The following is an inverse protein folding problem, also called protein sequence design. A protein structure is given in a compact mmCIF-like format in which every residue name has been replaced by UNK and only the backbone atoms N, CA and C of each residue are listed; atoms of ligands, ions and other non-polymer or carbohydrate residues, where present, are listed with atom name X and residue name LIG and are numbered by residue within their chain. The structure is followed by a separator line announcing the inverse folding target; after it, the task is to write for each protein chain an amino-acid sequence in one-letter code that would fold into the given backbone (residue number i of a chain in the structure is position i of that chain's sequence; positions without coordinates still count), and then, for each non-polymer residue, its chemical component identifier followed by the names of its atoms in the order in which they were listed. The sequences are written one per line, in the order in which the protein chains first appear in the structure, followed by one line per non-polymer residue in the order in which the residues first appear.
data_IF_908736217704
#
_entry.id   IF_908736217704
#
_cell.length_a   1.000
_cell.length_b   1.000
_cell.length_c   1.000
_cell.angle_alpha   90.00
_cell.angle_beta   90.00
_cell.angle_gamma   90.00
#
_symmetry.space_group_name_H-M   'P 1'
#
loop_
_entity.id
_entity.type
_entity.pdbx_description
1 polymer ?
#
# COMPACT_ATOMS: atom_id res chain seq x y z
N UNK A 1 11.41 -9.40 11.15
CA UNK A 1 12.62 -9.36 10.63
C UNK A 1 12.27 -9.52 9.29
N UNK A 2 13.52 -9.33 8.21
CA UNK A 2 13.62 -9.74 7.31
C UNK A 2 14.48 -10.74 6.50
N UNK A 3 13.66 -11.31 6.14
CA UNK A 3 14.26 -12.89 5.60
C UNK A 3 15.54 -12.43 4.72
N UNK A 4 16.65 -12.98 4.57
CA UNK A 4 17.84 -12.74 3.91
C UNK A 4 17.64 -12.47 2.12
N UNK A 5 16.55 -13.26 1.71
CA UNK A 5 16.39 -13.17 0.35
C UNK A 5 15.47 -12.12 -0.02
N UNK A 6 14.87 -12.01 1.03
CA UNK A 6 13.29 -11.16 0.66
C UNK A 6 14.40 -9.47 1.26
N UNK A 7 15.51 -9.40 1.84
CA UNK A 7 16.15 -8.06 2.44
C UNK A 7 16.53 -7.70 1.03
N UNK A 8 17.80 -8.82 0.66
CA UNK A 8 18.00 -8.65 -0.70
C UNK A 8 16.76 -7.88 -2.04
N UNK A 9 15.94 -8.35 -2.27
CA UNK A 9 15.48 -8.14 -2.91
C UNK A 9 14.38 -7.02 -3.25
N UNK A 10 14.57 -6.72 -1.61
CA UNK A 10 14.04 -5.19 -1.52
C UNK A 10 14.99 -3.99 -1.34
N UNK A 11 15.86 -4.43 -1.05
CA UNK A 11 16.95 -2.85 -1.37
C UNK A 11 17.30 -2.87 -2.67
N UNK A 12 17.37 -4.05 -3.39
CA UNK A 12 16.99 -3.49 -5.31
C UNK A 12 15.77 -2.88 -5.34
N UNK A 13 14.52 -2.76 -4.50
CA UNK A 13 13.41 -1.55 -4.87
C UNK A 13 13.99 -0.12 -3.97
N UNK A 14 14.73 0.14 -3.18
CA UNK A 14 14.89 1.20 -2.54
C UNK A 14 15.83 2.14 -3.58
N UNK A 15 15.44 3.77 -3.43
CA UNK A 15 15.79 4.47 -3.83
C UNK A 15 16.64 5.30 -3.43
N UNK A 16 17.66 5.77 -3.35
CA UNK A 16 18.63 6.83 -2.44
C UNK A 16 18.38 7.93 -2.81
N UNK A 17 17.76 8.94 -2.64
CA UNK A 17 18.00 10.44 -3.02
C UNK A 17 19.37 11.02 -2.89
N UNK A 18 20.39 10.27 -1.98
CA UNK A 18 21.47 10.97 -1.91
C UNK A 18 22.68 10.01 -2.82
N UNK A 19 23.62 9.99 -3.53
CA UNK A 19 24.54 9.48 -4.35
C UNK A 19 24.98 7.91 -3.55
N UNK A 20 24.55 6.94 -3.90
CA UNK A 20 25.19 5.84 -4.18
C UNK A 20 25.36 5.23 -3.01
N UNK A 21 24.91 5.89 -0.94
CA UNK A 21 25.11 4.73 0.10
C UNK A 21 23.89 3.99 -0.16
N UNK A 22 24.31 2.67 0.57
CA UNK A 22 23.55 1.57 0.54
C UNK A 22 22.95 2.18 2.04
N UNK A 23 21.72 1.86 2.24
CA UNK A 23 20.90 2.54 3.35
C UNK A 23 21.29 1.43 4.39
N UNK A 24 21.69 1.92 6.04
CA UNK A 24 21.21 1.09 6.63
C UNK A 24 20.89 -0.06 7.14
N UNK A 25 20.60 -1.24 7.90
CA UNK A 25 19.80 -2.14 8.19
C UNK A 25 18.79 -1.52 8.53
N UNK A 26 18.59 -0.46 9.64
CA UNK A 26 17.40 0.52 10.36
C UNK A 26 16.89 0.86 9.46
N UNK A 27 17.13 1.53 8.44
CA UNK A 27 16.65 1.96 7.22
C UNK A 27 15.70 1.35 6.79
N UNK A 28 16.36 0.16 6.40
CA UNK A 28 15.70 -0.57 5.84
C UNK A 28 14.39 -1.76 6.22
N UNK A 29 14.69 -1.80 7.56
CA UNK A 29 13.53 -2.11 8.69
C UNK A 29 12.51 -1.66 8.49
N UNK A 30 12.79 -0.13 9.10
CA UNK A 30 11.51 1.08 9.13
C UNK A 30 11.08 1.21 7.37
N UNK A 31 11.66 1.22 6.22
CA UNK A 31 10.80 1.11 5.48
C UNK A 31 10.18 -0.31 5.23
N UNK A 32 9.97 -1.14 5.00
CA UNK A 32 9.72 -2.54 5.23
C UNK A 32 8.34 -2.84 6.28
N UNK A 33 8.75 -1.98 7.90
CA UNK A 33 7.84 -1.99 8.22
C UNK A 33 6.26 -0.76 7.74
N UNK A 34 7.08 0.20 7.05
CA UNK A 34 5.82 1.30 6.34
C UNK A 34 5.32 0.57 5.44
N UNK A 35 5.93 -0.13 4.75
CA UNK A 35 5.42 -0.99 3.05
C UNK A 35 4.45 -2.16 4.35
N UNK A 36 4.60 -2.67 4.99
CA UNK A 36 4.01 -3.63 5.51
C UNK A 36 2.53 -3.07 6.05
N UNK A 37 2.70 -1.40 6.08
CA UNK A 37 1.57 -1.29 7.42
C UNK A 37 0.37 -0.42 6.47
N UNK A 38 1.32 0.00 4.77
CA UNK A 38 0.41 0.85 4.14
C UNK A 38 -0.20 -0.09 3.24
N UNK A 39 0.33 -1.70 2.55
CA UNK A 39 -0.40 -2.78 2.19
C UNK A 39 -1.49 -3.56 3.25
N UNK A 40 -1.57 -3.20 4.42
CA UNK A 40 -2.06 -3.81 5.79
C UNK A 40 -3.22 -2.93 5.65
N UNK A 41 -3.25 -1.77 5.83
CA UNK A 41 -4.46 -0.32 5.75
C UNK A 41 -5.11 -0.95 4.21
N UNK A 42 -4.52 -0.54 3.21
CA UNK A 42 -4.84 -0.68 2.21
C UNK A 42 -6.04 -1.66 2.25
N UNK A 43 -5.40 -2.68 2.25
CA UNK A 43 -6.00 -3.86 1.96
C UNK A 43 -7.29 -4.30 2.82
N UNK A 44 -7.38 -3.68 4.43
CA UNK A 44 -8.34 -3.75 5.17
C UNK A 44 -9.37 -2.49 4.67
N UNK A 45 -8.76 -1.65 4.11
CA UNK A 45 -10.13 -0.62 4.13
C UNK A 45 -10.63 -1.25 2.42
N UNK A 46 -10.05 -1.99 1.83
CA UNK A 46 -10.71 -2.54 0.67
C UNK A 46 -11.63 -3.47 0.66
N UNK A 47 -11.13 -4.85 1.73
CA UNK A 47 -12.17 -5.60 2.32
C UNK A 47 -13.50 -4.91 2.59
N UNK A 48 -13.27 -3.99 3.71
CA UNK A 48 -14.41 -3.54 4.67
C UNK A 48 -15.63 -2.96 3.35
N UNK A 49 -15.02 -2.16 2.48
CA UNK A 49 -15.93 -1.15 1.82
C UNK A 49 -16.05 -2.52 0.75
N UNK A 50 -15.63 -3.81 0.75
CA UNK A 50 -16.38 -4.50 -0.65
C UNK A 50 -17.58 -5.03 0.17
N UNK A 51 -17.22 -5.50 1.83
CA UNK A 51 -18.26 -6.27 2.13
C UNK A 51 -19.78 -4.85 2.51
N UNK A 52 -19.17 -3.85 2.97
CA UNK A 52 -20.56 -2.83 3.50
C UNK A 52 -20.94 -3.16 1.66
N UNK A 53 -20.64 -3.22 0.37
CA UNK A 53 -21.61 -2.73 -1.05
C UNK A 53 -21.55 -3.96 -1.05
N UNK A 54 -21.76 -5.37 -0.67
CA UNK A 54 -22.31 -6.58 -0.71
C UNK A 54 -23.55 -6.69 0.38
N UNK A 55 -23.33 -6.00 1.24
CA UNK A 55 -24.44 -5.55 2.35
C UNK A 55 -25.69 -4.62 1.60
N UNK A 56 -25.49 -3.82 1.28
CA UNK A 56 -26.11 -2.64 0.06
C UNK A 56 -26.78 -3.16 -1.03
N UNK A 57 -26.10 -4.00 -1.49
CA UNK A 57 -26.67 -4.68 -2.59
C UNK A 57 -27.66 -5.81 -1.38
N UNK A 58 -27.58 -6.40 -1.33
CA UNK A 58 -28.22 -7.28 0.08
C UNK A 58 -29.53 -7.04 0.58
N UNK A 59 -29.59 -5.11 1.05
CA UNK A 59 -30.56 -4.83 1.48
C UNK A 59 -31.20 -3.86 0.81
N UNK A 60 -30.89 -4.69 -0.72
CA UNK A 60 -31.48 -3.36 -1.93
C UNK A 60 -31.67 -1.98 -1.36
N UNK A 61 -30.51 -1.55 -1.62
CA UNK A 61 -30.24 0.35 -0.90
C UNK A 61 -29.71 0.99 -2.42
N UNK A 62 -30.20 1.44 -3.45
CA UNK A 62 -28.99 2.25 -4.32
C UNK A 62 -28.32 2.87 -4.23
N UNK A 63 -29.05 3.78 -3.31
CA UNK A 63 -28.16 4.79 -3.17
C UNK A 63 -27.08 4.92 -2.43
N UNK A 64 -26.76 3.73 -1.03
CA UNK A 64 -25.90 3.75 -0.36
C UNK A 64 -24.84 2.88 -1.46
N UNK A 65 -25.28 1.75 -2.30
CA UNK A 65 -24.43 1.25 -3.19
C UNK A 65 -23.72 1.98 -3.81
N UNK A 66 -24.31 3.35 -4.33
CA UNK A 66 -23.63 3.66 -5.47
C UNK A 66 -22.52 4.67 -4.67
N UNK A 67 -22.94 5.50 -3.37
CA UNK A 67 -21.97 5.74 -2.79
C UNK A 67 -20.81 4.78 -2.24
N UNK A 68 -21.19 3.77 -1.46
CA UNK A 68 -20.19 3.10 -1.34
C UNK A 68 -19.35 2.68 -2.38
N UNK A 69 -19.67 2.67 -4.07
CA UNK A 69 -19.00 2.73 -4.88
C UNK A 69 -18.14 3.22 -5.29
N UNK A 70 -18.36 4.21 -5.14
CA UNK A 70 -17.71 5.86 -5.58
C UNK A 70 -16.43 5.59 -4.46
N UNK A 71 -16.67 5.40 -2.87
CA UNK A 71 -15.56 5.34 -2.05
C UNK A 71 -14.54 4.25 -2.63
N UNK A 72 -14.98 3.25 -2.85
CA UNK A 72 -13.90 2.06 -3.17
C UNK A 72 -13.40 2.23 -4.60
N UNK A 73 -13.43 2.52 -5.33
CA UNK A 73 -13.39 3.83 -7.07
C UNK A 73 -12.34 4.35 -6.37
N UNK A 74 -12.35 5.48 -5.66
CA UNK A 74 -11.92 6.58 -5.30
C UNK A 74 -10.54 5.91 -4.40
N UNK A 75 -10.43 4.83 -3.96
CA UNK A 75 -9.68 3.99 -2.70
C UNK A 75 -8.77 3.27 -3.97
N UNK A 76 -9.25 2.87 -4.90
CA UNK A 76 -8.67 2.13 -5.83
C UNK A 76 -7.74 3.04 -7.19
N UNK A 77 -8.36 4.11 -6.90
CA UNK A 77 -7.61 5.33 -7.88
C UNK A 77 -6.31 5.55 -7.18
N UNK A 78 -6.61 6.44 -6.10
CA UNK A 78 -5.92 6.52 -5.65
C UNK A 78 -4.41 5.79 -5.13
N UNK A 79 -4.96 4.65 -5.13
CA UNK A 79 -3.44 3.45 -4.55
C UNK A 79 -2.85 3.24 -6.08
N UNK A 80 -3.65 3.09 -6.63
CA UNK A 80 -3.34 2.83 -8.61
C UNK A 80 -2.10 3.54 -9.08
N UNK A 81 -1.94 4.79 -8.23
CA UNK A 81 -0.76 5.60 -8.59
C UNK A 81 0.14 5.78 -7.83
N UNK A 82 0.09 4.52 -6.96
CA UNK A 82 1.46 4.57 -6.25
C UNK A 82 1.76 4.73 -4.97
N UNK A 83 2.51 4.63 -4.29
CA UNK A 83 2.73 5.11 -3.09
C UNK A 83 4.76 5.26 -2.79
N UNK A 84 4.76 6.94 -2.24
CA UNK A 84 5.91 6.68 -2.12
C UNK A 84 6.34 6.88 -0.47
N UNK A 85 6.99 5.71 0.20
CA UNK A 85 7.22 6.27 1.79
C UNK A 85 9.01 6.12 1.81
N UNK A 86 9.61 7.02 2.39
CA UNK A 86 11.11 7.50 2.77
C UNK A 86 10.99 7.25 3.97
N UNK A 87 12.43 7.63 3.96
CA UNK A 87 13.05 7.00 5.38
C UNK A 87 14.78 7.60 5.58
N UNK A 88 15.41 8.91 5.98
CA UNK A 88 16.37 9.49 6.04
C UNK A 88 16.89 9.15 4.68
N UNK A 89 16.24 10.11 3.65
CA UNK A 89 16.63 10.00 2.40
C UNK A 89 16.98 9.50 1.65
N UNK A 90 15.95 7.80 1.36
CA UNK A 90 16.08 6.93 0.63
C UNK A 90 14.48 6.50 0.98
N UNK A 91 14.44 6.40 -0.49
CA UNK A 91 12.48 6.26 -1.28
C UNK A 91 12.16 4.42 -1.14
N UNK A 92 10.88 4.03 -1.30
CA UNK A 92 10.48 3.20 -1.99
C UNK A 92 9.14 3.54 -2.34
N UNK A 93 9.17 3.19 -3.86
CA UNK A 93 8.15 3.21 -4.36
C UNK A 93 6.92 1.97 -4.35
N UNK A 94 5.78 1.83 -3.70
CA UNK A 94 4.51 0.88 -3.30
C UNK A 94 3.94 0.85 -4.42
N UNK A 95 3.86 -0.58 -5.01
CA UNK A 95 2.94 -0.72 -6.12
C UNK A 95 1.49 -1.11 -5.60
N UNK A 96 0.65 -1.13 -5.45
CA UNK A 96 -0.78 -1.74 -5.30
C UNK A 96 -1.81 -2.19 -6.27
N UNK A 97 -1.07 -2.28 -7.70
CA UNK A 97 -2.35 -2.36 -9.10
C UNK A 97 -2.58 -4.10 -8.72
N UNK A 98 -3.41 -4.12 -8.77
CA UNK A 98 -4.24 -5.71 -8.70
C UNK A 98 -4.45 -6.37 -9.87
N UNK A 99 -3.58 -7.57 -10.04
CA UNK A 99 -3.90 -8.01 -11.90
C UNK A 99 -5.39 -8.51 -12.12
#
# INVERSE_FOLDING_TARGET
MLHPTHEQHFMKKVKSARHGKRPSRQVLQSLYAQMTMEYAVYHFNKERLQRMIDKALDDKDPKLFQELTNHYNALIGEYNQGKIISEQGYELELDFKTK
#
